data_IF_572033093996
#
_entry.id   IF_572033093996
#
_cell.length_a   1.000
_cell.length_b   1.000
_cell.length_c   1.000
_cell.angle_alpha   90.00
_cell.angle_beta   90.00
_cell.angle_gamma   90.00
#
_symmetry.space_group_name_H-M   'P 1'
#
loop_
_entity.id
_entity.type
_entity.pdbx_description
1 polymer ?
#
# COMPACT_ATOMS: atom_id res chain seq x y z
N UNK A 1 24.99 13.22 -22.21
CA UNK A 1 24.17 12.68 -21.20
C UNK A 1 22.89 11.46 -21.71
N UNK A 2 22.75 10.42 -21.39
CA UNK A 2 22.16 9.44 -22.18
C UNK A 2 21.37 8.84 -21.08
N UNK A 3 19.92 9.76 -20.55
CA UNK A 3 19.03 9.11 -19.63
C UNK A 3 17.82 8.29 -20.33
N UNK A 4 18.55 7.10 -20.43
CA UNK A 4 17.89 5.93 -20.94
C UNK A 4 17.00 5.67 -19.85
N UNK A 5 15.74 6.10 -19.64
CA UNK A 5 14.60 5.67 -18.97
C UNK A 5 14.69 4.56 -19.30
N UNK A 6 14.93 3.72 -18.35
CA UNK A 6 14.66 2.40 -17.97
C UNK A 6 13.16 2.51 -17.99
N UNK A 7 11.95 1.71 -18.78
CA UNK A 7 11.00 1.40 -18.59
C UNK A 7 9.73 2.12 -17.73
N UNK A 8 9.81 2.80 -17.06
CA UNK A 8 8.27 3.48 -16.48
C UNK A 8 7.05 2.48 -16.79
N UNK A 9 6.95 1.21 -16.85
CA UNK A 9 5.69 0.71 -16.92
C UNK A 9 5.02 1.08 -15.79
N UNK A 10 3.41 0.92 -15.81
CA UNK A 10 2.65 1.12 -14.46
C UNK A 10 3.06 -0.07 -14.08
N UNK A 11 3.09 -0.04 -12.59
CA UNK A 11 2.82 -1.56 -12.22
C UNK A 11 1.28 -1.90 -12.13
N UNK A 12 0.87 -3.26 -12.13
CA UNK A 12 -0.11 -3.68 -12.43
C UNK A 12 -0.72 -4.61 -11.64
N UNK A 13 0.18 -4.86 -10.47
CA UNK A 13 -0.04 -5.46 -9.07
C UNK A 13 -0.50 -4.47 -8.22
N UNK A 14 -1.22 -5.04 -7.27
CA UNK A 14 -1.75 -3.82 -5.95
C UNK A 14 -1.07 -4.32 -5.01
N UNK A 15 -0.51 -3.02 -4.23
CA UNK A 15 0.22 -2.86 -3.01
C UNK A 15 -0.71 -3.67 -2.03
N UNK A 16 -0.27 -4.65 -1.12
CA UNK A 16 -1.30 -5.19 -0.25
C UNK A 16 -1.07 -4.32 1.43
N UNK A 17 -1.78 -4.21 1.96
CA UNK A 17 -2.07 -3.30 3.46
C UNK A 17 -2.05 -4.36 4.55
N UNK A 18 -1.34 -4.06 5.45
CA UNK A 18 -1.62 -5.03 6.84
C UNK A 18 -1.79 -3.93 8.47
N UNK A 19 -2.29 -4.21 8.87
CA UNK A 19 -2.48 -3.85 10.53
C UNK A 19 -1.87 -4.64 11.50
N UNK A 20 -0.84 -3.60 12.09
CA UNK A 20 0.09 -4.39 13.05
C UNK A 20 -0.03 -3.37 14.02
N UNK A 21 -0.48 -3.78 15.58
CA UNK A 21 0.21 -2.82 16.71
C UNK A 21 -0.51 -1.26 16.23
N UNK A 22 -2.17 -1.07 15.68
CA UNK A 22 -2.20 0.11 15.69
C UNK A 22 -1.65 0.76 14.65
N UNK A 23 -0.62 0.38 13.88
CA UNK A 23 -0.24 0.71 12.86
C UNK A 23 -0.30 -0.10 11.36
N UNK A 24 -0.20 0.93 10.22
CA UNK A 24 -0.28 0.58 8.81
C UNK A 24 0.48 0.55 8.10
N UNK A 25 0.97 -0.72 7.55
CA UNK A 25 1.90 -1.26 7.04
C UNK A 25 1.54 -1.45 5.43
N UNK A 26 2.39 -1.10 4.42
CA UNK A 26 2.01 -1.02 2.95
C UNK A 26 3.17 -2.14 2.05
N UNK A 27 2.70 -3.30 2.20
CA UNK A 27 4.25 -3.89 1.15
C UNK A 27 3.44 -3.26 -0.36
N UNK A 28 4.17 -3.01 -1.24
CA UNK A 28 4.38 -3.06 -2.28
C UNK A 28 5.80 -4.23 -2.85
N UNK A 29 5.34 -4.65 -4.33
CA UNK A 29 6.59 -4.75 -5.26
C UNK A 29 7.72 -3.59 -5.35
N UNK A 30 8.59 -3.50 -4.39
CA UNK A 30 10.17 -3.31 -4.60
C UNK A 30 9.74 -2.17 -2.99
N UNK A 31 8.61 -1.86 -2.61
CA UNK A 31 8.40 -0.82 -1.15
C UNK A 31 8.94 0.92 -1.70
N UNK A 32 8.67 0.78 -2.86
CA UNK A 32 8.63 2.36 -3.05
C UNK A 32 7.39 2.69 -4.05
N UNK A 33 7.08 4.04 -3.74
CA UNK A 33 5.99 4.58 -4.74
C UNK A 33 6.60 4.28 -6.41
N UNK A 34 5.53 3.58 -6.87
CA UNK A 34 5.49 3.42 -8.35
C UNK A 34 4.12 4.75 -9.05
N UNK A 35 4.60 4.57 -10.26
CA UNK A 35 3.50 4.73 -10.67
C UNK A 35 1.94 3.57 -11.00
N UNK A 36 1.11 3.73 -10.81
CA UNK A 36 -0.09 2.48 -10.63
C UNK A 36 -0.73 2.48 -12.03
N UNK A 37 -1.67 1.62 -12.95
CA UNK A 37 -2.51 1.37 -13.33
C UNK A 37 -3.75 2.02 -12.11
N UNK A 38 -4.73 2.55 -13.14
CA UNK A 38 -6.11 2.57 -12.54
C UNK A 38 -6.32 1.43 -11.52
N UNK A 39 -6.40 0.29 -11.91
CA UNK A 39 -7.21 -1.11 -11.47
C UNK A 39 -6.05 -1.13 -10.07
N UNK A 40 -4.91 -1.55 -10.10
CA UNK A 40 -3.84 -1.42 -8.84
C UNK A 40 -3.65 -0.30 -8.07
N UNK A 41 -4.10 0.84 -8.21
CA UNK A 41 -4.01 1.78 -7.56
C UNK A 41 -5.99 2.25 -6.48
N UNK A 42 -6.54 1.17 -7.09
CA UNK A 42 -7.95 1.54 -6.87
C UNK A 42 -7.77 0.12 -5.44
N UNK A 43 -7.15 -1.02 -5.94
CA UNK A 43 -7.07 -2.07 -5.47
C UNK A 43 -6.13 -1.79 -4.08
N UNK A 44 -5.21 -1.11 -4.28
CA UNK A 44 -4.17 -0.65 -3.33
C UNK A 44 -5.02 0.36 -2.01
N UNK A 45 -5.55 1.23 -2.98
CA UNK A 45 -6.64 1.94 -1.96
C UNK A 45 -7.57 1.05 -0.63
N UNK A 46 -8.12 0.38 -1.95
CA UNK A 46 -9.45 -0.46 -0.68
C UNK A 46 -8.51 -1.11 0.19
N UNK A 47 -7.03 -1.89 -0.04
CA UNK A 47 -6.65 -2.52 1.24
C UNK A 47 -6.25 -1.79 1.97
N UNK A 48 -5.05 -0.40 1.75
CA UNK A 48 -5.09 0.91 2.81
C UNK A 48 -6.32 1.02 3.49
N UNK A 49 -7.55 1.13 3.30
CA UNK A 49 -9.13 1.64 3.78
C UNK A 49 -9.34 0.21 5.09
N UNK A 50 -9.34 -0.81 4.76
CA UNK A 50 -9.29 -2.01 5.50
C UNK A 50 -8.47 -2.14 6.84
N UNK A 51 -6.69 -2.57 6.17
CA UNK A 51 -5.55 -2.01 6.97
C UNK A 51 -6.33 -1.04 8.15
N UNK A 52 -6.51 0.51 7.22
CA UNK A 52 -6.80 1.32 8.83
C UNK A 52 -7.67 1.17 9.28
N UNK A 53 -8.96 0.46 8.86
CA UNK A 53 -10.27 0.00 9.95
C UNK A 53 -9.75 -1.01 10.92
N UNK A 54 -8.57 -1.70 10.34
CA UNK A 54 -8.46 -3.09 11.65
C UNK A 54 -7.40 -2.23 12.44
N UNK A 55 -6.65 -1.78 12.13
CA UNK A 55 -5.62 -0.61 13.04
C UNK A 55 -6.63 0.11 14.26
N UNK A 56 -7.16 0.43 13.48
CA UNK A 56 -8.13 1.28 14.59
C UNK A 56 -8.87 0.76 15.96
N UNK A 57 -9.09 -0.81 15.53
CA UNK A 57 -9.69 -1.76 16.56
C UNK A 57 -8.39 -2.24 17.19
N UNK A 58 -7.44 -2.44 16.90
CA UNK A 58 -6.50 -2.72 17.67
C UNK A 58 -5.83 -0.95 18.81
N UNK A 59 -6.06 -0.50 18.54
CA UNK A 59 -5.70 0.59 19.74
C UNK A 59 -7.01 0.81 20.64
N UNK A 60 -8.43 0.17 20.32
CA UNK A 60 -8.74 0.19 21.10
C UNK A 60 -9.30 -1.09 21.75
N UNK A 61 -8.36 -1.80 21.56
CA UNK A 61 -8.22 -3.44 22.76
C UNK A 61 -6.88 -3.51 23.17
N UNK A 62 -5.79 -2.38 23.72
CA UNK A 62 -4.39 -2.64 23.85
C UNK A 62 -5.04 -1.52 24.78
N UNK A 63 -5.97 -0.66 24.69
CA UNK A 63 -5.96 0.70 26.03
C UNK A 63 -7.14 0.02 27.19
N UNK A 64 -7.38 -1.48 27.51
CA UNK A 64 -8.15 -1.97 28.50
C UNK A 64 -7.33 -2.73 29.37
#
# INVERSE_FOLDING_TARGET
MNLTATHLQPETEPGVASAEEGLVFLDGPDGIAKTMTPDAAQRTGQSLIEAAAEATKQKTDSDV
#
